data_IF_667179868695
#
_entry.id   IF_667179868695
#
_cell.length_a   1.000
_cell.length_b   1.000
_cell.length_c   1.000
_cell.angle_alpha   90.00
_cell.angle_beta   90.00
_cell.angle_gamma   90.00
#
_symmetry.space_group_name_H-M   'P 1'
#
loop_
_entity.id
_entity.type
_entity.pdbx_description
1 polymer ?
#
# COMPACT_ATOMS: atom_id res chain seq x y z
N UNK A 1 -54.54 -62.69 -33.67
CA UNK A 1 -54.75 -62.46 -35.03
C UNK A 1 -53.99 -61.26 -34.96
N UNK A 2 -53.38 -60.90 -35.75
CA UNK A 2 -52.58 -61.21 -36.72
C UNK A 2 -52.44 -60.29 -38.16
N UNK A 3 -51.02 -59.73 -38.28
CA UNK A 3 -50.47 -59.27 -39.53
C UNK A 3 -51.03 -58.03 -40.35
N UNK A 4 -49.90 -57.21 -41.11
CA UNK A 4 -48.91 -57.31 -41.08
C UNK A 4 -48.27 -55.58 -41.77
N UNK A 5 -47.01 -55.61 -41.59
CA UNK A 5 -45.67 -55.21 -42.24
C UNK A 5 -46.31 -54.38 -43.51
N UNK A 6 -45.46 -53.35 -43.91
CA UNK A 6 -44.24 -53.03 -44.59
C UNK A 6 -43.38 -51.73 -44.24
N UNK A 7 -41.65 -52.76 -44.72
CA UNK A 7 -40.78 -51.49 -44.87
C UNK A 7 -40.94 -51.34 -46.10
N UNK A 8 -40.04 -50.05 -46.76
CA UNK A 8 -38.80 -49.55 -47.55
C UNK A 8 -38.32 -48.21 -47.26
N UNK A 9 -36.88 -47.88 -47.25
CA UNK A 9 -36.22 -48.46 -47.97
C UNK A 9 -35.31 -46.84 -48.07
N UNK A 10 -34.06 -46.49 -47.24
CA UNK A 10 -32.87 -46.12 -47.28
C UNK A 10 -32.90 -45.07 -48.43
N UNK A 11 -32.03 -43.74 -47.60
CA UNK A 11 -31.27 -42.84 -48.27
C UNK A 11 -30.66 -41.86 -47.62
N UNK A 12 -29.44 -41.98 -47.14
CA UNK A 12 -28.25 -41.12 -46.26
C UNK A 12 -27.95 -40.02 -47.59
N UNK A 13 -27.64 -38.96 -47.06
CA UNK A 13 -27.38 -38.04 -47.39
C UNK A 13 -26.39 -37.09 -46.39
N UNK A 14 -24.85 -37.63 -46.55
CA UNK A 14 -24.05 -36.53 -45.58
C UNK A 14 -23.65 -35.00 -46.61
N UNK A 15 -24.04 -34.36 -45.20
CA UNK A 15 -23.55 -32.66 -45.50
C UNK A 15 -22.38 -32.33 -44.97
N UNK A 16 -21.54 -32.17 -45.36
CA UNK A 16 -19.87 -31.88 -45.02
C UNK A 16 -20.39 -30.27 -44.62
N UNK A 17 -19.85 -29.21 -43.18
CA UNK A 17 -19.36 -28.40 -42.91
C UNK A 17 -17.59 -28.37 -43.57
N UNK A 18 -17.31 -27.63 -44.64
CA UNK A 18 -16.44 -27.19 -44.85
C UNK A 18 -15.97 -25.61 -45.37
N UNK A 19 -15.43 -25.17 -44.98
CA UNK A 19 -14.86 -23.60 -44.89
C UNK A 19 -15.53 -21.95 -43.78
N UNK A 20 -15.08 -22.03 -42.83
CA UNK A 20 -15.06 -20.82 -42.11
C UNK A 20 -14.16 -20.46 -41.46
N UNK A 21 -13.27 -20.95 -41.46
CA UNK A 21 -11.95 -20.66 -40.71
C UNK A 21 -10.46 -20.02 -41.03
N UNK A 22 -10.56 -19.17 -41.95
CA UNK A 22 -9.77 -18.63 -42.25
C UNK A 22 -8.89 -17.53 -42.63
N UNK A 23 -10.04 -16.84 -42.16
CA UNK A 23 -10.58 -14.94 -42.55
C UNK A 23 -10.15 -14.99 -41.65
N UNK A 24 -10.86 -15.24 -40.20
CA UNK A 24 -10.54 -14.52 -38.86
C UNK A 24 -8.94 -14.48 -38.30
N UNK A 25 -8.09 -15.66 -38.71
CA UNK A 25 -6.98 -15.27 -37.99
C UNK A 25 -5.73 -14.32 -38.62
N UNK A 26 -6.46 -13.67 -40.08
CA UNK A 26 -5.48 -12.84 -40.78
C UNK A 26 -5.63 -11.58 -40.11
N UNK A 27 -7.03 -11.23 -39.47
CA UNK A 27 -7.39 -9.52 -39.11
C UNK A 27 -6.91 -9.57 -37.41
N UNK A 28 -6.73 -10.58 -36.94
CA UNK A 28 -6.41 -10.72 -35.44
C UNK A 28 -4.44 -9.84 -35.95
N UNK A 29 -3.89 -10.62 -36.69
CA UNK A 29 -2.18 -10.93 -36.34
C UNK A 29 -1.90 -9.31 -37.34
N UNK A 30 -2.82 -8.75 -37.69
CA UNK A 30 -2.24 -7.32 -38.53
C UNK A 30 -2.69 -6.57 -37.37
N UNK A 31 -3.21 -6.41 -36.29
CA UNK A 31 -3.91 -5.40 -35.43
C UNK A 31 -2.20 -5.44 -35.00
N UNK A 32 -2.12 -6.69 -34.04
CA UNK A 32 -0.77 -6.40 -32.95
C UNK A 32 0.20 -6.15 -33.78
N UNK A 33 0.57 -5.99 -35.13
CA UNK A 33 1.65 -5.53 -35.63
C UNK A 33 1.72 -3.65 -36.05
N UNK A 34 0.52 -3.28 -35.51
CA UNK A 34 -0.18 -2.12 -35.52
C UNK A 34 0.81 -1.23 -34.24
N UNK A 35 0.05 -1.90 -32.97
CA UNK A 35 0.46 -1.69 -31.70
C UNK A 35 1.85 -1.61 -31.44
N UNK A 36 2.71 -2.23 -31.95
CA UNK A 36 3.74 -2.92 -31.61
C UNK A 36 5.20 -1.86 -32.50
N UNK A 37 4.48 -0.78 -33.37
CA UNK A 37 5.43 -0.42 -34.42
C UNK A 37 4.98 1.89 -33.62
N UNK A 38 4.54 1.62 -32.93
CA UNK A 38 3.83 3.18 -32.50
C UNK A 38 4.54 3.31 -31.04
N UNK A 39 5.07 2.48 -30.45
CA UNK A 39 5.99 2.57 -29.29
C UNK A 39 8.06 2.75 -29.51
N UNK A 40 8.19 2.87 -30.67
CA UNK A 40 9.34 2.82 -30.96
C UNK A 40 9.81 4.12 -31.98
N UNK A 41 8.55 5.14 -31.86
CA UNK A 41 8.77 6.31 -32.84
C UNK A 41 8.50 7.78 -31.84
N UNK A 42 8.92 7.88 -30.53
CA UNK A 42 8.92 8.96 -29.83
C UNK A 42 10.03 9.27 -29.07
N UNK A 43 11.56 8.81 -29.73
CA UNK A 43 12.45 9.61 -29.09
C UNK A 43 13.29 9.82 -30.07
N UNK A 44 13.46 10.90 -31.00
CA UNK A 44 14.09 11.49 -31.55
C UNK A 44 14.30 13.24 -30.91
N UNK A 45 15.10 13.39 -30.60
CA UNK A 45 15.34 14.64 -30.01
C UNK A 45 16.59 15.14 -30.76
N UNK A 46 16.21 16.77 -31.17
CA UNK A 46 16.95 17.55 -31.98
C UNK A 46 17.72 17.92 -31.23
N UNK A 47 19.13 18.48 -31.92
CA UNK A 47 19.88 19.18 -31.37
C UNK A 47 21.41 18.35 -31.75
N UNK A 48 22.07 19.27 -32.88
CA UNK A 48 23.81 19.37 -33.52
C UNK A 48 23.84 20.95 -32.43
N UNK A 49 25.30 21.48 -32.82
CA UNK A 49 26.94 20.10 -32.66
C UNK A 49 27.59 20.75 -31.65
N UNK A 50 29.01 20.22 -31.37
CA UNK A 50 29.97 20.60 -31.24
C UNK A 50 30.85 20.66 -30.01
N UNK A 51 32.04 19.64 -30.02
CA UNK A 51 33.05 20.14 -29.44
C UNK A 51 33.91 19.02 -28.22
N UNK A 52 34.82 18.50 -28.92
CA UNK A 52 35.94 18.63 -28.50
C UNK A 52 36.59 17.31 -27.47
N UNK A 53 37.07 16.50 -27.76
CA UNK A 53 37.70 14.97 -27.07
C UNK A 53 38.34 15.30 -25.63
N UNK A 54 38.22 14.99 -24.98
CA UNK A 54 39.10 14.06 -24.09
C UNK A 54 38.89 13.44 -23.10
N UNK A 55 39.84 12.53 -23.16
CA UNK A 55 39.97 10.94 -22.03
C UNK A 55 40.09 11.03 -20.75
N UNK A 56 39.25 10.40 -19.72
CA UNK A 56 39.81 10.03 -18.81
C UNK A 56 38.29 9.25 -18.23
N UNK A 57 39.31 7.81 -17.33
CA UNK A 57 38.64 7.05 -16.44
C UNK A 57 37.40 7.44 -15.64
N UNK A 58 36.48 7.66 -15.44
CA UNK A 58 35.70 7.23 -14.29
C UNK A 58 35.35 6.10 -13.46
N UNK A 59 35.70 6.04 -12.15
CA UNK A 59 34.92 5.19 -11.40
C UNK A 59 34.18 5.66 -10.94
N UNK A 60 32.61 5.30 -11.20
CA UNK A 60 31.40 5.46 -10.18
C UNK A 60 31.70 4.91 -8.69
N UNK A 61 32.00 5.31 -8.20
CA UNK A 61 31.60 5.20 -6.55
C UNK A 61 30.35 5.40 -6.46
N UNK A 62 29.17 4.62 -6.33
CA UNK A 62 27.55 4.72 -6.04
C UNK A 62 28.25 4.60 -3.99
N UNK A 63 27.84 5.29 -3.28
CA UNK A 63 28.06 5.19 -1.85
C UNK A 63 26.59 4.27 -1.57
N UNK A 64 26.89 3.23 -1.40
CA UNK A 64 25.55 2.64 -0.49
C UNK A 64 25.99 2.62 0.42
N UNK A 65 25.52 3.00 1.49
CA UNK A 65 25.55 2.83 3.03
C UNK A 65 24.63 1.43 3.35
N UNK A 66 25.50 0.74 4.23
CA UNK A 66 25.22 -0.77 4.54
C UNK A 66 23.87 -1.21 4.71
N UNK A 67 23.81 -2.50 4.87
CA UNK A 67 24.39 -3.12 5.73
C UNK A 67 25.37 -4.77 4.84
N UNK A 68 26.71 -5.04 5.19
CA UNK A 68 27.19 -6.05 5.20
C UNK A 68 27.15 -6.99 6.12
N UNK A 69 26.17 -8.03 5.63
CA UNK A 69 26.19 -9.12 6.81
C UNK A 69 26.82 -10.24 6.09
N UNK A 70 28.66 -10.56 6.47
CA UNK A 70 29.06 -11.26 5.77
C UNK A 70 29.14 -12.64 6.93
N UNK A 71 28.13 -13.65 6.01
CA UNK A 71 28.30 -15.14 6.59
C UNK A 71 28.74 -15.94 5.97
N UNK A 72 29.76 -16.29 6.55
CA UNK A 72 31.02 -17.26 5.74
C UNK A 72 30.43 -18.78 6.69
N UNK A 73 30.34 -19.42 5.44
CA UNK A 73 29.51 -20.93 5.35
C UNK A 73 30.69 -21.86 6.00
N UNK A 74 31.08 -22.09 7.42
CA UNK A 74 31.93 -23.27 7.76
C UNK A 74 30.83 -23.81 8.13
N UNK A 75 30.82 -25.09 8.23
CA UNK A 75 29.78 -26.15 8.96
C UNK A 75 29.42 -26.57 9.32
N UNK A 76 28.09 -27.25 9.52
CA UNK A 76 27.47 -27.68 10.86
C UNK A 76 26.82 -26.69 12.11
N UNK A 77 25.13 -27.20 11.65
CA UNK A 77 24.07 -27.31 11.84
C UNK A 77 23.58 -25.88 12.55
N UNK A 78 22.42 -25.73 11.73
CA UNK A 78 21.58 -24.34 12.76
C UNK A 78 20.51 -24.85 13.24
N UNK A 79 20.44 -24.69 14.78
CA UNK A 79 19.16 -25.01 15.28
C UNK A 79 18.35 -23.77 15.16
N UNK A 80 17.01 -23.79 15.24
CA UNK A 80 16.16 -22.81 14.67
C UNK A 80 15.55 -22.57 16.44
N UNK A 81 15.76 -21.54 17.22
CA UNK A 81 14.76 -21.42 17.89
C UNK A 81 13.65 -20.24 17.16
N UNK A 82 12.57 -20.64 17.77
CA UNK A 82 11.19 -19.84 17.23
C UNK A 82 11.67 -18.11 17.69
N UNK A 83 11.25 -17.81 16.30
CA UNK A 83 10.43 -16.28 16.17
C UNK A 83 10.09 -16.01 14.76
N UNK A 84 9.09 -15.51 14.91
CA UNK A 84 8.50 -14.13 13.94
C UNK A 84 8.10 -14.93 12.55
N UNK A 85 6.49 -15.46 12.41
CA UNK A 85 6.57 -15.62 10.70
C UNK A 85 6.73 -14.32 9.74
N UNK A 86 7.37 -13.15 10.04
CA UNK A 86 7.57 -12.41 9.01
C UNK A 86 9.18 -12.37 8.53
N UNK A 87 9.97 -12.86 9.08
CA UNK A 87 11.04 -13.33 8.80
C UNK A 87 11.35 -14.67 7.82
N UNK A 88 10.53 -15.37 7.55
CA UNK A 88 10.14 -16.36 7.06
C UNK A 88 10.23 -15.89 5.29
N UNK A 89 9.12 -15.18 5.24
CA UNK A 89 8.86 -14.76 3.68
C UNK A 89 9.70 -13.85 3.09
N UNK A 90 10.65 -12.94 4.30
CA UNK A 90 11.67 -12.15 3.16
C UNK A 90 13.02 -13.31 2.71
N UNK A 91 12.95 -14.45 4.01
CA UNK A 91 14.11 -15.58 3.51
C UNK A 91 13.49 -16.04 2.08
N UNK A 92 12.52 -16.46 1.86
CA UNK A 92 12.02 -17.08 0.62
C UNK A 92 12.33 -16.20 -0.44
N UNK A 93 11.66 -15.32 -0.62
CA UNK A 93 11.64 -14.17 -1.42
C UNK A 93 12.95 -13.81 -1.88
N UNK A 94 13.56 -13.30 -1.15
CA UNK A 94 15.65 -13.35 -1.39
C UNK A 94 16.06 -14.51 -1.77
N UNK A 95 15.42 -15.92 -1.46
CA UNK A 95 16.02 -17.07 -1.92
C UNK A 95 15.42 -17.53 -3.48
N UNK A 96 13.96 -17.12 -3.61
CA UNK A 96 13.55 -17.40 -4.81
C UNK A 96 14.04 -16.34 -5.62
N UNK A 97 14.52 -15.19 -5.70
CA UNK A 97 14.53 -14.26 -7.15
C UNK A 97 15.97 -14.88 -7.06
N UNK A 98 16.83 -15.08 -5.87
CA UNK A 98 18.04 -15.22 -6.48
C UNK A 98 18.42 -16.28 -6.65
N UNK A 99 17.59 -17.49 -6.66
CA UNK A 99 17.39 -19.22 -7.27
C UNK A 99 17.10 -18.64 -9.10
N UNK A 100 16.01 -17.92 -9.13
CA UNK A 100 15.47 -18.02 -10.84
C UNK A 100 16.84 -17.16 -11.75
N UNK A 101 17.98 -16.96 -10.71
CA UNK A 101 19.04 -16.28 -11.87
C UNK A 101 20.01 -17.37 -12.04
N UNK A 102 20.43 -18.78 -11.47
CA UNK A 102 20.68 -19.38 -11.65
C UNK A 102 19.86 -20.34 -13.03
N UNK A 103 21.08 -20.68 -14.34
CA UNK A 103 20.47 -21.72 -14.66
C UNK A 103 20.03 -23.60 -14.21
N UNK A 104 19.06 -23.54 -13.74
CA UNK A 104 18.60 -24.92 -13.24
C UNK A 104 18.90 -26.21 -13.97
N UNK A 105 19.01 -26.42 -15.10
CA UNK A 105 19.61 -27.58 -15.75
C UNK A 105 20.99 -27.51 -15.91
N UNK A 106 21.64 -27.32 -15.38
CA UNK A 106 23.02 -26.73 -15.82
C UNK A 106 24.26 -26.71 -14.65
N UNK A 107 25.01 -27.74 -13.92
CA UNK A 107 25.98 -27.38 -12.80
C UNK A 107 25.58 -28.56 -11.59
N UNK A 108 26.77 -28.16 -10.85
CA UNK A 108 26.95 -29.20 -9.50
C UNK A 108 25.54 -29.40 -8.82
N UNK A 109 24.79 -28.26 -8.80
CA UNK A 109 23.11 -28.48 -7.99
C UNK A 109 22.35 -28.46 -9.06
N UNK A 110 22.19 -29.69 -10.42
CA UNK A 110 20.95 -29.79 -10.72
C UNK A 110 20.49 -31.28 -10.31
N UNK A 111 21.02 -32.06 -9.93
CA UNK A 111 20.59 -33.26 -9.37
C UNK A 111 19.74 -32.86 -7.38
N UNK A 112 20.48 -31.91 -7.36
CA UNK A 112 19.44 -31.16 -5.77
C UNK A 112 18.44 -30.39 -6.36
N UNK A 113 18.28 -29.58 -7.20
CA UNK A 113 17.41 -28.96 -7.85
C UNK A 113 16.05 -29.93 -8.15
N UNK A 114 16.35 -31.09 -9.14
CA UNK A 114 15.58 -32.21 -9.19
C UNK A 114 14.81 -32.77 -8.06
N UNK A 115 15.61 -33.05 -7.10
CA UNK A 115 15.38 -33.24 -5.65
C UNK A 115 14.10 -32.36 -4.87
N UNK A 116 14.72 -31.10 -4.93
CA UNK A 116 13.97 -30.15 -4.24
C UNK A 116 12.45 -30.00 -5.22
N UNK A 117 12.79 -29.60 -6.23
CA UNK A 117 11.53 -29.52 -7.16
C UNK A 117 10.33 -30.35 -6.78
N UNK A 118 10.85 -31.80 -7.01
CA UNK A 118 9.97 -32.87 -6.50
C UNK A 118 9.19 -32.89 -5.02
N UNK A 119 10.02 -32.72 -3.93
CA UNK A 119 9.79 -32.71 -2.70
C UNK A 119 8.74 -31.32 -2.39
N UNK A 120 8.88 -30.19 -3.09
CA UNK A 120 8.09 -28.99 -3.22
C UNK A 120 6.46 -29.49 -3.99
N UNK A 121 7.01 -30.17 -4.86
CA UNK A 121 5.58 -30.58 -6.08
C UNK A 121 4.97 -31.68 -4.95
N UNK A 122 4.96 -32.66 -4.44
CA UNK A 122 4.63 -33.49 -3.55
C UNK A 122 3.96 -33.17 -2.50
N UNK A 123 4.67 -32.02 -2.04
CA UNK A 123 4.22 -31.22 -0.68
C UNK A 123 2.83 -30.46 -0.88
N UNK A 124 3.14 -29.88 -1.76
CA UNK A 124 1.71 -28.74 -2.62
C UNK A 124 0.95 -29.88 -2.87
N UNK A 125 0.78 -30.84 -3.98
CA UNK A 125 0.04 -31.99 -4.27
C UNK A 125 -0.82 -32.84 -3.07
N UNK A 126 0.46 -32.90 -2.11
CA UNK A 126 -0.52 -33.87 -0.58
C UNK A 126 -0.88 -32.63 0.32
N UNK A 127 -1.14 -31.02 0.32
CA UNK A 127 -1.85 -30.25 0.46
C UNK A 127 -2.75 -29.16 0.09
N UNK A 128 -3.42 -30.10 -1.10
CA UNK A 128 -4.14 -29.89 -2.04
C UNK A 128 -5.66 -29.07 -1.65
N UNK A 129 -5.80 -30.18 -1.29
CA UNK A 129 -7.12 -30.18 -0.30
C UNK A 129 -7.61 -28.84 0.55
N UNK A 130 -6.67 -28.47 1.33
CA UNK A 130 -5.82 -26.91 2.28
C UNK A 130 -6.04 -26.14 1.14
N UNK A 131 -5.02 -26.01 0.48
CA UNK A 131 -4.65 -24.89 -0.45
C UNK A 131 -6.06 -24.80 -1.36
N UNK A 132 -7.09 -25.53 -1.29
CA UNK A 132 -8.31 -25.45 -1.99
C UNK A 132 -9.22 -24.64 -1.29
N UNK A 133 -8.83 -25.20 0.10
CA UNK A 133 -10.43 -24.78 0.89
C UNK A 133 -9.94 -23.37 1.39
N UNK A 134 -8.74 -22.66 1.52
CA UNK A 134 -8.38 -21.24 1.52
C UNK A 134 -8.50 -20.49 0.43
N UNK A 135 -8.31 -21.05 -0.70
CA UNK A 135 -9.17 -20.47 -2.18
C UNK A 135 -10.64 -20.12 -2.36
N UNK A 136 -10.98 -18.76 -2.22
CA UNK A 136 -12.17 -18.21 -2.59
C UNK A 136 -12.47 -18.70 -3.73
N UNK A 137 -13.38 -19.94 -4.22
CA UNK A 137 -14.00 -20.37 -5.26
C UNK A 137 -14.63 -19.50 -6.42
N UNK A 138 -13.49 -19.29 -7.43
CA UNK A 138 -13.76 -18.48 -8.42
C UNK A 138 -15.23 -18.00 -8.67
N UNK A 139 -16.35 -19.10 -8.67
CA UNK A 139 -17.66 -19.05 -8.47
C UNK A 139 -18.17 -18.29 -8.07
N UNK A 140 -17.82 -18.34 -6.23
CA UNK A 140 -18.28 -17.68 -5.25
C UNK A 140 -18.23 -15.80 -5.74
N UNK A 141 -16.33 -15.48 -6.00
CA UNK A 141 -16.03 -14.28 -6.52
C UNK A 141 -17.15 -14.11 -7.94
N UNK A 142 -17.04 -15.05 -8.75
CA UNK A 142 -17.75 -14.09 -9.88
C UNK A 142 -19.29 -13.89 -9.70
N UNK A 143 -20.08 -14.51 -8.80
CA UNK A 143 -21.47 -14.56 -8.09
C UNK A 143 -21.40 -13.25 -7.55
N UNK A 144 -20.09 -12.77 -6.39
CA UNK A 144 -20.50 -12.22 -5.83
C UNK A 144 -20.33 -10.24 -6.75
N UNK A 145 -19.41 -10.35 -7.74
CA UNK A 145 -19.28 -9.35 -8.97
C UNK A 145 -20.38 -9.33 -9.61
N UNK A 146 -21.50 -10.75 -10.28
CA UNK A 146 -22.74 -10.56 -10.86
C UNK A 146 -23.97 -9.96 -10.02
N UNK A 147 -23.61 -9.99 -8.87
CA UNK A 147 -24.84 -9.32 -7.45
C UNK A 147 -24.36 -7.57 -7.74
N UNK A 148 -23.41 -7.38 -7.39
CA UNK A 148 -22.47 -5.61 -7.89
C UNK A 148 -23.42 -5.52 -9.21
N UNK A 149 -22.91 -5.87 -9.77
CA UNK A 149 -23.20 -5.63 -11.64
C UNK A 149 -24.84 -5.25 -11.43
N UNK A 150 -25.45 -6.29 -10.73
CA UNK A 150 -27.18 -5.97 -10.87
C UNK A 150 -27.62 -5.25 -9.60
N UNK A 151 -27.24 -4.50 -8.97
CA UNK A 151 -27.44 -3.86 -7.89
C UNK A 151 -26.79 -2.76 -8.99
N UNK A 152 -25.61 -2.38 -9.44
CA UNK A 152 -25.83 -0.87 -9.97
C UNK A 152 -26.48 -0.86 -11.18
N UNK A 153 -27.07 -1.93 -11.97
CA UNK A 153 -28.16 -2.44 -13.03
C UNK A 153 -29.43 -1.42 -12.29
N UNK A 154 -29.53 -1.82 -11.49
CA UNK A 154 -31.10 -1.42 -10.52
C UNK A 154 -30.96 0.00 -10.19
N UNK A 155 -29.78 0.33 -10.26
CA UNK A 155 -30.12 1.78 -9.27
C UNK A 155 -29.63 2.34 -7.96
N UNK A 156 -29.79 0.67 -7.07
CA UNK A 156 -29.22 1.16 -5.75
C UNK A 156 -27.72 1.24 -5.39
N UNK A 157 -27.24 0.96 -6.46
CA UNK A 157 -25.54 1.49 -6.00
C UNK A 157 -25.17 3.31 -5.52
N UNK A 158 -25.06 3.42 -4.61
CA UNK A 158 -24.32 4.61 -4.87
C UNK A 158 -23.29 4.56 -4.89
N UNK A 159 -22.84 4.92 -6.33
CA UNK A 159 -21.46 5.21 -6.43
C UNK A 159 -20.92 5.69 -5.79
N UNK A 160 -19.57 6.00 -5.18
CA UNK A 160 -18.44 6.47 -3.87
C UNK A 160 -17.69 7.59 -4.93
N UNK A 161 -18.25 8.73 -4.57
CA UNK A 161 -17.80 9.79 -5.24
C UNK A 161 -17.09 9.81 -6.32
N UNK A 162 -17.30 9.67 -7.65
CA UNK A 162 -15.74 9.47 -8.51
C UNK A 162 -15.44 11.18 -8.88
N UNK A 163 -14.68 11.62 -7.90
CA UNK A 163 -13.70 13.07 -8.32
C UNK A 163 -13.28 11.89 -8.73
N UNK A 164 -12.28 12.86 -10.20
CA UNK A 164 -11.18 12.63 -11.06
C UNK A 164 -9.72 12.24 -10.06
N UNK A 165 -9.59 10.89 -9.54
CA UNK A 165 -8.32 10.85 -8.25
C UNK A 165 -7.05 11.64 -8.99
N UNK A 166 -6.65 12.67 -8.91
CA UNK A 166 -5.26 13.05 -9.14
C UNK A 166 -4.49 12.60 -7.91
N UNK A 167 -4.22 10.90 -8.14
CA UNK A 167 -3.31 10.11 -6.92
C UNK A 167 -1.90 10.27 -7.10
N UNK A 168 -1.41 11.13 -8.56
CA UNK A 168 0.35 11.59 -8.83
C UNK A 168 0.21 12.68 -7.37
N UNK A 169 -0.97 13.58 -7.35
CA UNK A 169 -0.21 14.82 -7.09
C UNK A 169 -0.17 14.68 -5.36
N UNK A 170 -1.12 13.53 -4.75
CA UNK A 170 -1.25 13.01 -3.36
C UNK A 170 -0.13 12.79 -2.14
N UNK A 171 0.31 13.87 -1.69
CA UNK A 171 1.53 13.14 -1.05
C UNK A 171 1.26 12.63 0.80
N UNK A 172 0.30 13.33 1.07
CA UNK A 172 -0.73 12.41 2.32
C UNK A 172 -2.13 12.19 2.48
N UNK A 173 -2.27 11.32 3.44
CA UNK A 173 -4.06 11.43 3.70
C UNK A 173 -4.30 11.73 5.25
N UNK A 174 -4.76 12.62 5.46
CA UNK A 174 -5.01 13.37 7.06
C UNK A 174 -6.57 13.18 7.52
N UNK A 175 -6.41 13.64 8.58
CA UNK A 175 -8.22 13.95 9.57
C UNK A 175 -7.61 15.36 9.56
N UNK A 176 -8.21 16.51 8.63
CA UNK A 176 -8.07 18.23 9.00
C UNK A 176 -9.23 18.38 10.30
N UNK A 177 -8.34 19.15 11.21
CA UNK A 177 -9.03 19.58 12.33
C UNK A 177 -9.30 21.20 12.36
N UNK A 178 -10.57 21.61 12.52
CA UNK A 178 -10.94 22.87 12.67
C UNK A 178 -9.37 23.65 13.79
N UNK A 179 -8.56 24.40 13.08
CA UNK A 179 -7.88 25.20 13.93
C UNK A 179 -8.16 26.44 15.18
N UNK A 180 -9.75 26.50 15.40
CA UNK A 180 -10.16 27.24 16.22
C UNK A 180 -10.65 27.15 17.35
N UNK A 181 -11.02 25.47 16.78
CA UNK A 181 -11.25 24.66 18.21
C UNK A 181 -9.88 24.18 18.68
N UNK A 182 -9.01 24.33 17.77
CA UNK A 182 -7.41 23.54 18.49
C UNK A 182 -7.05 24.85 19.72
N UNK A 183 -6.82 25.90 19.20
CA UNK A 183 -6.97 27.16 20.18
C UNK A 183 -7.32 27.37 21.37
N UNK A 184 -8.99 27.29 21.16
CA UNK A 184 -9.71 27.03 22.39
C UNK A 184 -9.55 26.08 23.05
N UNK A 185 -8.85 24.40 22.79
CA UNK A 185 -8.48 23.80 23.93
C UNK A 185 -7.31 23.42 24.68
N UNK A 186 -6.53 24.55 23.93
CA UNK A 186 -5.09 24.96 24.56
C UNK A 186 -5.12 26.18 25.08
N UNK A 187 -6.09 26.81 25.02
CA UNK A 187 -6.18 28.13 25.88
C UNK A 187 -7.28 27.52 27.34
N UNK A 188 -7.60 26.75 26.99
CA UNK A 188 -8.38 25.97 28.40
C UNK A 188 -7.80 24.97 29.01
N UNK A 189 -6.36 24.96 28.23
CA UNK A 189 -4.94 23.52 29.21
C UNK A 189 -4.33 24.65 29.97
N UNK A 190 -4.21 25.87 28.80
CA UNK A 190 -3.07 27.08 29.58
C UNK A 190 -3.74 27.64 30.90
N UNK A 191 -4.95 27.85 30.80
CA UNK A 191 -5.56 28.04 31.89
C UNK A 191 -5.84 27.23 33.54
N UNK A 192 -5.76 25.88 33.29
CA UNK A 192 -5.91 25.10 34.08
C UNK A 192 -4.52 24.45 34.32
N UNK A 193 -3.34 24.79 33.81
CA UNK A 193 -1.81 24.12 34.11
C UNK A 193 -0.75 25.83 33.69
N UNK A 194 -0.45 25.96 35.08
CA UNK A 194 0.86 27.41 34.14
C UNK A 194 2.02 26.20 33.56
N UNK A 195 1.92 25.43 33.29
CA UNK A 195 3.44 24.92 32.69
C UNK A 195 3.14 25.17 31.42
N UNK A 196 2.18 24.92 30.81
CA UNK A 196 1.44 24.57 29.74
C UNK A 196 1.33 26.69 28.92
N UNK A 197 0.89 27.22 29.96
CA UNK A 197 0.79 28.38 29.96
C UNK A 197 1.89 28.99 29.61
N UNK A 198 3.16 28.98 30.69
CA UNK A 198 4.49 29.14 30.68
C UNK A 198 5.12 29.00 29.13
N UNK A 199 4.75 27.67 28.72
CA UNK A 199 5.77 27.22 27.42
C UNK A 199 4.82 28.09 26.07
N UNK A 200 3.33 28.26 25.79
CA UNK A 200 3.25 28.83 24.62
C UNK A 200 3.08 29.87 24.84
N UNK A 201 3.41 30.73 26.05
CA UNK A 201 2.96 32.64 26.02
C UNK A 201 4.28 32.99 24.92
N UNK A 202 5.54 33.13 24.58
CA UNK A 202 6.33 33.17 23.71
C UNK A 202 6.05 32.41 22.44
N UNK A 203 5.40 31.81 22.12
CA UNK A 203 5.49 30.40 20.59
C UNK A 203 4.36 31.29 19.70
N UNK A 204 3.82 32.19 19.99
CA UNK A 204 2.68 33.13 19.50
C UNK A 204 2.26 31.53 18.76
N UNK A 205 1.35 30.50 18.96
CA UNK A 205 0.72 29.73 18.35
C UNK A 205 -0.53 30.06 17.40
N UNK A 206 -0.78 31.50 17.60
CA UNK A 206 -1.87 32.22 16.43
C UNK A 206 -1.61 31.92 15.63
N UNK A 207 -0.22 32.33 14.91
CA UNK A 207 -0.19 33.40 13.84
C UNK A 207 0.78 31.91 13.36
N UNK A 208 1.35 30.73 13.75
CA UNK A 208 2.56 30.09 13.35
C UNK A 208 1.25 28.39 13.03
N UNK A 209 0.12 28.13 13.86
CA UNK A 209 -0.61 27.29 13.56
C UNK A 209 -2.03 27.07 12.56
N UNK A 210 -1.66 27.42 11.33
CA UNK A 210 -2.32 27.72 10.10
C UNK A 210 -3.11 26.47 10.13
N UNK A 211 -2.46 24.99 10.10
CA UNK A 211 -3.33 23.45 9.71
C UNK A 211 -3.26 22.75 11.32
N UNK A 212 -4.22 22.22 11.54
CA UNK A 212 -3.87 21.41 12.35
C UNK A 212 -4.85 19.95 11.98
N UNK A 213 -4.04 18.95 11.72
CA UNK A 213 -4.21 17.62 11.38
C UNK A 213 -3.62 16.74 12.06
N UNK A 214 -4.14 15.04 11.64
CA UNK A 214 -3.95 14.10 12.41
C UNK A 214 -3.21 13.15 10.78
N UNK A 215 -2.19 12.66 10.78
CA UNK A 215 -1.49 11.93 9.84
C UNK A 215 -1.95 10.96 9.51
N UNK A 216 -2.50 10.37 8.53
CA UNK A 216 -2.90 9.02 8.92
C UNK A 216 -2.08 8.24 7.79
N UNK A 217 -1.61 8.79 6.73
CA UNK A 217 -0.75 7.60 5.78
C UNK A 217 0.32 8.90 5.11
N UNK A 218 1.58 8.83 4.86
CA UNK A 218 2.55 9.45 4.06
C UNK A 218 3.05 8.85 3.04
N UNK A 219 2.75 9.09 1.67
CA UNK A 219 3.44 8.86 0.14
C UNK A 219 4.89 8.15 0.26
N UNK A 220 5.56 9.03 1.15
CA UNK A 220 6.98 8.74 1.45
C UNK A 220 7.38 7.33 2.49
N UNK A 221 6.54 7.43 3.18
CA UNK A 221 6.35 6.35 4.26
C UNK A 221 5.69 5.01 4.06
N UNK A 222 4.70 5.05 3.55
CA UNK A 222 3.76 4.12 3.91
C UNK A 222 3.31 3.75 2.23
N UNK A 223 4.14 4.12 1.08
CA UNK A 223 3.48 4.19 -0.19
C UNK A 223 2.59 4.76 -0.75
N UNK A 224 2.20 5.02 -2.12
CA UNK A 224 1.00 5.37 -2.92
C UNK A 224 -0.68 4.34 -2.48
N UNK A 225 -0.15 3.30 -2.23
CA UNK A 225 -1.48 2.35 -1.86
C UNK A 225 -1.93 2.47 -0.65
N UNK A 226 -1.29 2.67 0.45
CA UNK A 226 -1.80 3.36 2.19
C UNK A 226 -2.38 4.33 1.92
N UNK A 227 -1.55 5.46 1.01
CA UNK A 227 -2.55 6.88 1.34
C UNK A 227 -3.91 6.65 0.59
N UNK A 228 -4.04 5.85 -0.69
CA UNK A 228 -4.98 5.61 -1.55
C UNK A 228 -6.40 5.21 -1.03
N UNK A 229 -5.70 4.41 0.17
CA UNK A 229 -6.55 3.54 1.38
C UNK A 229 -8.03 4.33 1.79
N UNK A 230 -7.24 5.47 2.40
CA UNK A 230 -8.38 6.21 2.93
C UNK A 230 -9.38 7.46 2.08
N UNK A 231 -8.94 6.74 0.64
CA UNK A 231 -9.99 7.37 -0.10
C UNK A 231 -11.52 7.12 -0.25
N UNK A 232 -11.63 5.75 0.42
CA UNK A 232 -13.30 5.55 1.23
C UNK A 232 -13.90 6.07 2.00
N UNK A 233 -12.96 7.12 2.68
CA UNK A 233 -13.36 8.11 4.30
C UNK A 233 -12.86 9.20 3.56
N UNK A 234 -12.94 9.73 2.45
CA UNK A 234 -12.65 10.83 1.51
C UNK A 234 -13.48 11.97 1.92
N UNK A 235 -13.32 13.01 2.58
CA UNK A 235 -14.74 14.36 3.08
C UNK A 235 -15.67 13.65 3.83
N UNK A 236 -15.16 12.73 4.66
CA UNK A 236 -16.10 12.12 5.98
C UNK A 236 -15.80 12.92 6.87
N UNK A 237 -16.65 12.74 8.06
CA UNK A 237 -16.11 13.34 9.37
C UNK A 237 -16.07 12.18 10.22
N UNK A 238 -15.02 12.55 11.23
CA UNK A 238 -14.47 11.56 12.33
C UNK A 238 -14.29 12.20 13.31
N UNK A 239 -14.73 11.64 14.35
CA UNK A 239 -14.48 11.83 15.62
C UNK A 239 -13.09 11.37 16.08
N UNK A 240 -12.41 12.64 16.82
CA UNK A 240 -10.55 12.57 16.88
C UNK A 240 -10.52 12.98 18.36
N UNK A 241 -10.29 12.12 19.13
CA UNK A 241 -10.50 12.51 20.57
C UNK A 241 -8.78 12.80 21.10
N UNK A 242 -8.73 13.40 21.54
CA UNK A 242 -7.02 14.32 22.02
C UNK A 242 -6.97 13.60 23.59
N UNK A 243 -6.14 12.72 24.19
CA UNK A 243 -5.66 12.13 25.35
C UNK A 243 -4.72 12.77 26.07
N UNK A 244 -3.80 13.64 25.57
CA UNK A 244 -2.22 14.16 26.11
C UNK A 244 -2.50 14.85 24.95
N UNK A 245 -1.20 16.10 25.57
CA UNK A 245 -0.68 16.90 24.98
C UNK A 245 1.13 16.34 25.92
N UNK A 246 2.09 16.15 24.83
CA UNK A 246 3.63 16.07 24.90
C UNK A 246 3.87 16.99 24.48
N UNK A 247 4.72 17.80 25.15
CA UNK A 247 6.08 19.11 24.75
C UNK A 247 7.35 18.67 25.32
N UNK A 248 8.36 19.15 24.12
CA UNK A 248 9.54 19.63 24.80
C UNK A 248 10.17 20.83 24.25
N UNK A 249 11.09 21.38 24.88
CA UNK A 249 11.80 22.35 24.49
C UNK A 249 11.59 22.95 23.16
N UNK A 250 11.51 22.19 22.00
CA UNK A 250 11.46 22.24 20.77
C UNK A 250 9.99 21.64 19.50
N UNK A 251 9.52 21.26 20.17
CA UNK A 251 8.15 20.65 19.62
C UNK A 251 7.23 20.59 20.91
N UNK A 252 6.02 20.44 19.99
CA UNK A 252 4.90 20.36 21.21
C UNK A 252 3.67 19.86 20.13
N UNK A 253 3.19 18.46 20.53
CA UNK A 253 1.74 17.93 19.67
C UNK A 253 0.70 17.37 20.90
N UNK A 254 -0.51 17.10 20.39
CA UNK A 254 -1.25 16.44 21.00
C UNK A 254 -1.92 14.92 20.57
N UNK A 255 -1.33 14.23 21.67
CA UNK A 255 -2.07 12.86 21.50
C UNK A 255 -3.32 12.57 20.62
N UNK A 256 -3.59 11.45 19.89
CA UNK A 256 -5.07 11.50 19.31
C UNK A 256 -4.92 10.22 19.39
N UNK A 257 -6.28 9.58 19.62
CA UNK A 257 -7.44 8.31 19.09
C UNK A 257 -7.99 8.76 18.00
N UNK A 258 -8.18 7.78 17.07
CA UNK A 258 -9.15 7.74 15.94
C UNK A 258 -10.20 7.28 15.95
N UNK A 259 -11.41 7.75 15.66
CA UNK A 259 -12.90 7.14 16.15
C UNK A 259 -13.36 6.20 14.71
N UNK A 260 -14.34 6.32 14.49
CA UNK A 260 -14.93 5.34 13.49
C UNK A 260 -15.84 5.91 12.44
N UNK A 261 -16.14 5.32 11.06
CA UNK A 261 -16.96 6.33 10.34
C UNK A 261 -18.00 4.58 9.89
N UNK A 262 -19.13 5.43 9.80
CA UNK A 262 -20.30 3.98 9.63
C UNK A 262 -19.78 2.38 9.89
N UNK A 263 -19.48 2.30 11.50
CA UNK A 263 -19.08 1.30 11.79
C UNK A 263 -17.46 1.21 11.78
N UNK A 264 -16.83 1.51 10.82
CA UNK A 264 -15.52 1.30 10.63
C UNK A 264 -14.42 1.99 10.86
N UNK A 265 -13.41 1.51 11.85
CA UNK A 265 -12.65 1.54 12.94
C UNK A 265 -11.40 2.50 11.99
N UNK A 266 -11.01 3.96 11.94
CA UNK A 266 -9.92 4.44 11.40
C UNK A 266 -8.94 4.26 11.97
N UNK A 267 -7.68 3.97 11.14
CA UNK A 267 -6.47 3.45 12.28
C UNK A 267 -5.30 4.44 10.92
N UNK A 268 -4.66 5.00 11.83
CA UNK A 268 -3.34 5.67 11.47
C UNK A 268 -2.31 4.59 10.68
N UNK A 269 -1.65 4.84 10.12
CA UNK A 269 -0.35 3.99 9.66
C UNK A 269 0.96 4.56 10.62
N UNK A 270 1.11 5.69 11.19
CA UNK A 270 1.39 6.15 12.33
C UNK A 270 1.23 5.18 13.71
N UNK A 271 2.41 5.00 14.05
CA UNK A 271 2.15 3.80 15.56
C UNK A 271 1.61 5.14 16.81
N UNK A 272 2.18 6.65 16.82
CA UNK A 272 1.69 7.57 17.40
C UNK A 272 0.86 8.48 16.79
N UNK A 273 -0.67 8.10 16.03
CA UNK A 273 -1.04 9.36 15.77
C UNK A 273 -1.22 10.77 16.68
N UNK A 274 -0.88 11.80 16.11
CA UNK A 274 -0.56 13.15 16.67
C UNK A 274 -1.03 14.36 15.75
N UNK A 275 -1.22 14.80 16.76
CA UNK A 275 -1.54 16.38 15.71
C UNK A 275 -0.41 17.27 16.48
N UNK A 276 0.33 18.21 15.35
CA UNK A 276 1.83 18.77 15.68
C UNK A 276 1.18 20.11 15.52
N UNK A 277 1.59 20.73 17.07
CA UNK A 277 0.86 22.23 17.41
C UNK A 277 2.07 23.30 17.45
N UNK A 278 3.34 22.76 17.19
CA UNK A 278 4.11 23.90 17.28
C UNK A 278 5.83 22.98 17.56
N UNK A 279 6.46 23.48 16.32
CA UNK A 279 7.88 23.06 16.12
C UNK A 279 8.74 24.36 16.29
N UNK A 280 9.88 24.39 16.83
CA UNK A 280 11.36 25.37 16.88
C UNK A 280 11.39 25.47 15.37
N UNK A 281 12.20 26.91 14.93
CA UNK A 281 13.00 27.31 13.81
C UNK A 281 13.51 26.16 12.86
N UNK A 282 13.62 25.55 12.13
CA UNK A 282 14.13 24.57 11.39
C UNK A 282 13.71 22.99 11.19
N UNK A 283 13.05 22.82 12.96
CA UNK A 283 12.52 21.85 12.88
C UNK A 283 11.71 21.18 11.93
N UNK A 284 11.39 20.04 11.52
CA UNK A 284 10.47 19.67 10.46
C UNK A 284 9.69 18.96 11.41
N UNK A 285 7.87 19.10 10.90
CA UNK A 285 7.11 18.37 11.56
C UNK A 285 7.17 16.78 12.04
N UNK A 286 7.71 16.34 11.45
CA UNK A 286 8.06 14.85 11.49
C UNK A 286 8.57 14.40 12.44
N UNK A 287 9.30 15.76 13.11
CA UNK A 287 10.08 15.21 14.49
C UNK A 287 9.53 14.63 15.53
N UNK A 288 8.28 15.43 15.47
CA UNK A 288 6.48 15.48 16.44
C UNK A 288 7.10 13.97 16.74
N UNK A 289 6.80 12.87 15.75
CA UNK A 289 6.82 11.80 15.78
C UNK A 289 7.72 11.07 17.37
N UNK A 290 8.63 11.98 17.26
CA UNK A 290 9.61 11.80 18.75
C UNK A 290 9.80 11.74 20.10
N UNK A 291 8.50 12.66 19.77
CA UNK A 291 7.77 12.97 21.72
C UNK A 291 7.49 11.97 22.59
N UNK A 292 7.08 10.87 22.47
CA UNK A 292 6.75 9.71 23.18
C UNK A 292 8.06 9.22 23.76
N UNK A 293 8.92 9.40 22.87
CA UNK A 293 10.84 8.67 22.70
C UNK A 293 10.87 9.84 24.01
N UNK A 294 10.51 11.07 23.72
CA UNK A 294 11.81 11.99 24.53
C UNK A 294 10.91 12.41 25.65
N UNK A 295 9.56 11.76 25.95
CA UNK A 295 9.12 11.76 27.52
C UNK A 295 9.69 10.54 28.24
N UNK A 296 9.76 9.27 27.77
CA UNK A 296 10.43 8.04 27.72
C UNK A 296 11.64 7.85 28.42
N UNK A 297 12.53 9.62 27.84
CA UNK A 297 14.07 9.60 28.24
C UNK A 297 13.70 10.94 29.09
N UNK A 298 12.70 11.56 30.01
CA UNK A 298 12.78 12.85 30.90
C UNK A 298 13.19 13.77 30.20
N UNK A 299 13.26 14.06 28.74
CA UNK A 299 13.57 15.01 27.82
C UNK A 299 12.02 16.12 27.57
N UNK A 300 10.93 15.36 28.06
CA UNK A 300 9.71 16.15 27.32
C UNK A 300 8.66 15.59 28.10
N UNK A 301 7.97 17.01 28.54
CA UNK A 301 6.80 16.50 29.27
C UNK A 301 5.48 16.05 28.73
N UNK A 302 4.80 15.08 29.64
CA UNK A 302 3.05 14.57 29.23
C UNK A 302 2.15 15.33 29.99
N UNK A 303 1.39 16.03 30.18
CA UNK A 303 0.10 16.12 30.22
C UNK A 303 -1.26 15.83 30.09
N UNK A 304 -1.83 14.71 30.88
CA UNK A 304 -2.98 13.78 30.48
C UNK A 304 -4.13 14.68 30.21
N UNK A 305 -5.05 14.25 29.58
CA UNK A 305 -6.14 14.77 29.37
C UNK A 305 -7.35 13.78 29.85
N UNK A 306 -8.14 14.64 30.76
CA UNK A 306 -9.46 13.97 31.65
C UNK A 306 -10.40 14.37 31.54
N UNK A 307 -11.36 14.51 31.52
CA UNK A 307 -11.60 13.68 30.43
C UNK A 307 -10.73 13.97 29.14
N UNK A 308 -10.94 12.83 28.15
CA UNK A 308 -10.35 13.24 26.85
C UNK A 308 -11.43 14.34 25.93
N UNK A 309 -10.94 15.42 25.59
CA UNK A 309 -11.61 15.92 24.40
C UNK A 309 -11.69 14.99 22.74
N UNK A 310 -12.98 15.37 22.54
CA UNK A 310 -13.49 15.25 21.21
C UNK A 310 -13.64 16.07 20.07
N UNK A 311 -12.68 16.03 18.90
CA UNK A 311 -13.15 16.85 17.85
C UNK A 311 -13.54 16.26 16.44
N UNK A 312 -14.60 16.73 16.12
CA UNK A 312 -14.57 16.09 15.15
C UNK A 312 -13.67 16.82 13.65
N UNK A 313 -13.02 16.23 12.95
CA UNK A 313 -12.28 16.56 11.58
C UNK A 313 -12.96 15.60 10.40
N UNK A 314 -12.08 16.35 9.05
CA UNK A 314 -12.54 15.95 8.14
C UNK A 314 -11.44 15.07 7.28
N UNK A 315 -11.89 13.78 6.79
CA UNK A 315 -10.61 13.14 6.04
C UNK A 315 -10.11 13.45 4.70
N UNK A 316 -9.45 14.28 4.56
CA UNK A 316 -8.33 14.90 3.12
C UNK A 316 -7.28 14.38 2.94
N UNK A 317 -6.72 14.81 1.69
CA UNK A 317 -5.92 14.65 0.70
C UNK A 317 -4.75 15.61 0.35
N UNK A 318 -3.51 15.85 0.88
CA UNK A 318 -2.63 16.88 0.49
C UNK A 318 -1.73 16.34 -0.06
#
# INVERSE_FOLDING_TARGET
MGAGCQESGDHATAVTPEKGGRVANRAANRSSRKVMAAVAADSDVGGCPGGGARNQRRHATVAGCGWAAAITARGGSVTVNKAGEEEEFAVLFIFWTSFLKLESTKGSYAKEWEKWEKQMRETLLSNSEYLNSIQVPFESAVNSVLEQLRAIAKGDYTAPSTEKKRLGAIVYACISLPVSKIHAIIDDFARSNPEIEAFFKDKNLTDQLQKAHVTLAHKRGHGVTAVANYGQFLNREVPVELTALLFSAKLAAFEARLGSVDGEKINSKNEWPHVTLWTAQGIPPKEANNLPQLVAQGNASRVEINPPVTVAGRVEFF
#
